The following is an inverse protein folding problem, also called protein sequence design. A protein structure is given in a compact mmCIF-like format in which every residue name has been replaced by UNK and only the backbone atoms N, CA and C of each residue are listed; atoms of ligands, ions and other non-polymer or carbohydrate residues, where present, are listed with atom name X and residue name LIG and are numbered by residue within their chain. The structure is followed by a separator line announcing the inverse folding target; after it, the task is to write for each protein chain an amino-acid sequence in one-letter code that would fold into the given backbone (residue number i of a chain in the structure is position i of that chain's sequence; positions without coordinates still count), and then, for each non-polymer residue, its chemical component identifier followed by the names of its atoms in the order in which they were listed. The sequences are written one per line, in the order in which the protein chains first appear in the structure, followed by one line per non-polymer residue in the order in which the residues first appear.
data_IF_992433231778
#
_entry.id   IF_992433231778
#
_cell.length_a   1.000
_cell.length_b   1.000
_cell.length_c   1.000
_cell.angle_alpha   90.00
_cell.angle_beta   90.00
_cell.angle_gamma   90.00
#
_symmetry.space_group_name_H-M   'P 1'
#
loop_
_entity.id
_entity.type
_entity.pdbx_description
1 polymer ?
#
# COMPACT_ATOMS: atom_id res chain seq x y z
N UNK A 1 -31.24 26.70 -68.92
CA UNK A 1 -30.10 25.75 -68.78
C UNK A 1 -29.85 25.89 -67.25
N UNK A 2 -29.69 25.05 -66.43
CA UNK A 2 -28.78 25.42 -65.25
C UNK A 2 -28.16 24.45 -65.07
N UNK A 3 -26.38 24.40 -65.42
CA UNK A 3 -25.60 23.29 -65.06
C UNK A 3 -25.30 22.95 -63.66
N UNK A 4 -26.00 22.48 -62.92
CA UNK A 4 -25.57 21.65 -61.32
C UNK A 4 -24.51 21.28 -61.23
N UNK A 5 -23.85 22.01 -60.89
CA UNK A 5 -22.24 22.28 -60.63
C UNK A 5 -21.85 20.92 -59.20
N UNK A 6 -21.50 19.97 -60.15
CA UNK A 6 -21.11 18.67 -58.80
C UNK A 6 -19.70 18.72 -58.99
N UNK A 7 -19.36 18.97 -57.62
CA UNK A 7 -17.82 18.61 -56.67
C UNK A 7 -17.49 17.47 -56.42
N UNK A 8 -16.88 16.96 -56.89
CA UNK A 8 -16.18 15.15 -56.46
C UNK A 8 -15.07 15.20 -55.59
N UNK A 9 -15.60 15.23 -54.70
CA UNK A 9 -14.31 15.01 -53.02
C UNK A 9 -14.23 13.33 -52.82
N UNK A 10 -12.52 13.28 -53.53
CA UNK A 10 -12.50 11.82 -53.09
C UNK A 10 -11.35 11.91 -51.59
N UNK A 11 -12.13 11.23 -50.61
CA UNK A 11 -11.12 11.01 -49.77
C UNK A 11 -10.12 10.45 -49.46
N UNK A 12 -9.00 10.19 -49.64
CA UNK A 12 -8.00 9.69 -49.25
C UNK A 12 -7.09 9.26 -48.06
N UNK A 13 -6.75 8.36 -47.37
CA UNK A 13 -5.99 8.33 -46.40
C UNK A 13 -4.22 7.88 -46.33
N UNK A 14 -4.20 9.81 -45.67
CA UNK A 14 -2.31 9.75 -45.99
C UNK A 14 -1.37 8.95 -45.34
N UNK A 15 -1.84 8.11 -45.14
CA UNK A 15 -1.09 6.87 -44.08
C UNK A 15 -1.70 5.62 -43.43
N UNK A 16 -1.02 4.78 -43.01
CA UNK A 16 -1.69 3.16 -42.67
C UNK A 16 -1.34 3.60 -41.11
N UNK A 17 -1.33 4.41 -40.38
CA UNK A 17 -1.50 4.76 -38.78
C UNK A 17 -2.65 5.15 -38.42
N UNK A 18 -3.19 4.24 -38.07
CA UNK A 18 -4.80 3.89 -36.82
C UNK A 18 -4.31 4.51 -35.68
N UNK A 19 -4.39 5.80 -35.68
CA UNK A 19 -4.10 6.15 -34.34
C UNK A 19 -5.50 5.65 -33.64
N UNK A 20 -4.72 4.49 -32.62
CA UNK A 20 -6.04 4.44 -31.40
C UNK A 20 -5.62 5.02 -30.14
N UNK A 21 -6.75 5.92 -30.37
CA UNK A 21 -7.31 6.23 -29.08
C UNK A 21 -7.62 4.96 -27.70
N UNK A 22 -6.30 4.38 -26.94
CA UNK A 22 -6.93 3.46 -26.21
C UNK A 22 -7.01 4.00 -24.86
N UNK A 23 -8.43 4.35 -24.13
CA UNK A 23 -8.62 4.80 -22.89
C UNK A 23 -8.40 3.71 -22.17
N UNK A 24 -7.11 3.26 -21.36
CA UNK A 24 -6.44 2.55 -20.28
C UNK A 24 -7.51 3.05 -19.44
N UNK A 25 -8.27 2.45 -18.50
CA UNK A 25 -8.77 2.50 -16.94
C UNK A 25 -7.85 3.19 -16.53
N UNK A 26 -7.80 4.43 -16.10
CA UNK A 26 -7.12 5.16 -15.17
C UNK A 26 -6.65 4.43 -13.79
N UNK A 27 -8.05 3.65 -13.26
CA UNK A 27 -7.99 3.37 -11.98
C UNK A 27 -8.80 1.62 -11.83
N UNK A 28 -7.93 0.67 -11.94
CA UNK A 28 -7.92 -0.47 -11.91
C UNK A 28 -8.68 -1.08 -10.67
N UNK A 29 -9.88 -1.81 -10.56
CA UNK A 29 -9.63 -2.14 -9.51
C UNK A 29 -8.84 -2.97 -8.40
N UNK A 30 -7.60 -3.41 -9.04
CA UNK A 30 -6.95 -3.89 -8.34
C UNK A 30 -5.54 -2.34 -7.95
N UNK A 31 -5.77 -1.42 -8.42
CA UNK A 31 -5.32 -0.35 -7.69
C UNK A 31 -6.19 0.00 -6.77
N UNK A 32 -7.44 -0.20 -6.58
CA UNK A 32 -8.49 0.44 -5.54
C UNK A 32 -8.20 -0.33 -3.89
N UNK A 33 -8.14 -1.92 -4.40
CA UNK A 33 -8.04 -2.56 -3.44
C UNK A 33 -6.52 -2.49 -2.78
N UNK A 34 -5.78 -2.54 -3.43
CA UNK A 34 -4.32 -1.87 -3.01
C UNK A 34 -4.36 -0.81 -2.41
N UNK A 35 -4.88 0.15 -2.46
CA UNK A 35 -4.68 1.35 -1.64
C UNK A 35 -5.50 1.13 -0.29
N UNK A 36 -7.05 0.57 -0.68
CA UNK A 36 -7.66 0.49 0.41
C UNK A 36 -6.96 -0.74 1.61
N UNK A 37 -6.49 -1.98 1.18
CA UNK A 37 -5.61 -2.43 1.74
C UNK A 37 -4.69 -2.31 2.83
N UNK A 38 -3.66 -0.71 1.68
CA UNK A 38 -2.67 -0.62 2.34
C UNK A 38 -3.34 0.27 3.30
N UNK A 39 -4.18 0.85 3.75
CA UNK A 39 -4.53 2.24 4.65
C UNK A 39 -4.83 1.14 5.64
N UNK A 40 -5.99 -0.24 5.04
CA UNK A 40 -6.58 -0.85 6.47
C UNK A 40 -5.48 -1.59 7.51
N UNK A 41 -4.77 -2.17 6.40
CA UNK A 41 -3.63 -2.73 7.02
C UNK A 41 -2.29 -2.23 7.44
N UNK A 42 -2.51 -1.08 7.71
CA UNK A 42 -1.68 -0.19 8.57
C UNK A 42 -2.44 0.28 9.59
N UNK A 43 -3.63 0.82 9.79
CA UNK A 43 -4.68 1.04 10.72
C UNK A 43 -4.62 -0.15 11.51
N UNK A 44 -5.31 -1.56 10.90
CA UNK A 44 -5.13 -2.92 11.97
C UNK A 44 -3.83 -2.81 12.71
N UNK A 45 -2.75 -3.03 11.57
CA UNK A 45 -1.36 -2.71 12.38
C UNK A 45 -1.20 -2.06 13.58
N UNK A 46 -1.35 -1.25 13.46
CA UNK A 46 -1.39 -0.11 15.00
C UNK A 46 -2.31 -0.50 15.92
N UNK A 47 -3.26 -0.79 15.57
CA UNK A 47 -4.50 -1.04 16.55
C UNK A 47 -3.75 -2.35 17.40
N UNK A 48 -3.16 -3.29 16.36
CA UNK A 48 -3.30 -4.61 17.23
C UNK A 48 -1.43 -4.20 17.67
N UNK A 49 -0.54 -3.32 17.83
CA UNK A 49 0.51 -3.15 18.53
C UNK A 49 0.54 -2.72 19.62
N UNK A 50 -0.80 -1.54 19.57
CA UNK A 50 -1.22 -1.15 21.03
C UNK A 50 -1.99 -1.83 21.59
N UNK A 51 -2.80 -2.88 21.24
CA UNK A 51 -3.72 -3.76 22.38
C UNK A 51 -2.62 -4.94 22.86
N UNK A 52 -1.51 -5.33 21.88
CA UNK A 52 -0.71 -6.39 22.96
C UNK A 52 0.09 -5.68 23.96
N UNK A 53 0.56 -4.19 23.80
CA UNK A 53 1.17 -3.50 24.46
C UNK A 53 0.40 -3.07 25.63
N UNK A 54 -1.02 -2.11 26.01
CA UNK A 54 -2.21 -3.09 27.03
C UNK A 54 -2.25 -4.01 27.55
N UNK A 55 -1.94 -5.41 26.87
CA UNK A 55 -1.67 -6.72 27.33
C UNK A 55 -0.97 -7.10 28.38
N UNK A 56 0.43 -6.76 27.56
CA UNK A 56 1.87 -6.28 28.48
C UNK A 56 1.83 -6.07 29.44
N UNK A 57 1.22 -4.57 29.99
CA UNK A 57 0.82 -3.75 30.63
C UNK A 57 0.02 -4.48 31.90
N UNK A 58 -1.32 -5.23 31.25
CA UNK A 58 -1.81 -5.88 32.06
C UNK A 58 -1.48 -7.22 32.80
N UNK A 59 -0.75 -7.37 31.95
CA UNK A 59 -0.08 -9.04 32.63
C UNK A 59 1.16 -8.35 33.57
N UNK A 60 1.97 -7.56 33.37
CA UNK A 60 3.20 -6.40 34.16
C UNK A 60 2.44 -6.30 35.87
N UNK A 61 1.08 -5.80 35.66
CA UNK A 61 0.91 -5.36 36.59
C UNK A 61 -0.20 -6.45 37.30
N UNK A 62 -0.62 -7.54 37.02
CA UNK A 62 -0.87 -8.71 37.98
C UNK A 62 0.51 -9.38 38.34
N UNK A 63 0.83 -9.47 37.38
CA UNK A 63 2.52 -10.16 37.94
C UNK A 63 3.17 -9.18 39.18
N UNK A 64 2.82 -7.54 39.58
CA UNK A 64 3.69 -6.82 40.39
C UNK A 64 2.97 -6.91 41.48
N UNK A 65 1.58 -7.17 41.02
CA UNK A 65 0.31 -7.10 42.59
C UNK A 65 0.62 -8.35 43.15
N UNK A 66 1.28 -9.64 42.59
CA UNK A 66 1.89 -10.69 43.35
C UNK A 66 3.14 -11.06 44.13
N UNK A 67 3.67 -9.96 43.74
CA UNK A 67 4.98 -10.22 43.99
C UNK A 67 6.21 -8.70 44.14
N UNK A 68 6.62 -8.48 45.67
CA UNK A 68 7.40 -7.14 45.97
C UNK A 68 8.29 -6.75 44.85
N UNK A 69 8.46 -5.76 44.90
CA UNK A 69 8.93 -4.80 43.64
C UNK A 69 10.53 -5.25 42.88
N UNK A 70 11.00 -5.53 41.91
CA UNK A 70 11.94 -5.39 41.41
C UNK A 70 11.61 -4.88 40.02
N UNK A 71 12.04 -3.33 39.58
CA UNK A 71 11.95 -2.62 38.55
C UNK A 71 13.42 -3.83 37.67
N UNK A 72 13.22 -3.91 36.74
CA UNK A 72 13.48 -3.91 35.74
C UNK A 72 13.19 -5.10 34.23
N UNK A 73 12.97 -4.43 33.14
CA UNK A 73 13.56 -5.28 31.83
C UNK A 73 12.31 -6.07 31.39
N UNK A 74 11.30 -5.85 30.89
CA UNK A 74 11.10 -6.98 29.58
C UNK A 74 11.23 -6.39 27.97
N UNK A 75 12.10 -5.84 27.08
CA UNK A 75 12.06 -5.77 25.46
C UNK A 75 13.47 -6.02 24.86
N UNK A 76 14.13 -7.04 24.34
CA UNK A 76 15.46 -7.43 24.02
C UNK A 76 15.19 -7.06 22.53
N UNK A 77 14.25 -5.64 22.18
CA UNK A 77 13.94 -5.66 20.79
C UNK A 77 15.32 -4.71 20.15
N UNK A 78 16.42 -4.75 20.98
CA UNK A 78 17.71 -4.16 20.33
C UNK A 78 18.54 -5.17 19.66
N UNK A 79 18.25 -6.18 20.22
CA UNK A 79 19.25 -6.99 20.12
C UNK A 79 18.99 -7.85 18.61
N UNK A 80 17.86 -7.74 18.27
CA UNK A 80 17.39 -8.66 17.05
C UNK A 80 17.99 -7.61 15.82
N UNK A 81 17.38 -6.30 15.83
CA UNK A 81 17.89 -5.18 14.93
C UNK A 81 19.67 -5.28 14.75
N UNK A 82 20.21 -5.22 15.75
CA UNK A 82 21.64 -5.36 15.25
C UNK A 82 21.97 -6.63 15.06
N UNK A 83 21.52 -7.77 14.84
CA UNK A 83 21.56 -9.14 14.54
C UNK A 83 21.93 -9.10 12.69
N UNK A 84 20.56 -8.54 12.18
CA UNK A 84 20.51 -8.09 10.73
C UNK A 84 21.42 -7.07 10.76
N UNK A 85 22.40 -6.00 10.82
CA UNK A 85 22.81 -5.09 10.37
C UNK A 85 24.24 -6.04 9.97
N UNK A 86 24.77 -6.83 11.16
CA UNK A 86 25.79 -7.34 10.73
C UNK A 86 25.94 -8.70 9.62
N UNK A 87 24.58 -9.11 9.40
CA UNK A 87 24.74 -10.25 8.37
C UNK A 87 24.36 -9.53 7.25
N UNK A 88 24.55 -8.47 6.76
CA UNK A 88 24.53 -8.04 5.11
C UNK A 88 25.69 -7.24 4.68
N UNK A 89 27.07 -7.01 5.55
CA UNK A 89 28.27 -6.77 5.35
C UNK A 89 29.54 -7.37 5.56
N UNK A 90 28.97 -8.78 5.29
CA UNK A 90 29.77 -10.32 4.90
C UNK A 90 29.71 -10.58 3.99
#
# INVERSE_FOLDING_TARGET
MRCEQVAVVNVFYETMSVQKTSEIPLYPWSSFIGTLGGLLGLYTGMSFVSVMEILEWIFDMALYGWRKPRHDEMGPKRRAILACEHSCHT
#
